data_IF_164656350563
#
_entry.id   IF_164656350563
#
_cell.length_a   1.000
_cell.length_b   1.000
_cell.length_c   1.000
_cell.angle_alpha   90.00
_cell.angle_beta   90.00
_cell.angle_gamma   90.00
#
_symmetry.space_group_name_H-M   'P 1'
#
loop_
_entity.id
_entity.type
_entity.pdbx_description
1 polymer ?
#
# COMPACT_ATOMS: atom_id res chain seq x y z
N UNK A 1 -14.03 9.00 19.97
CA UNK A 1 -14.20 8.55 18.26
C UNK A 1 -12.58 8.72 18.21
N UNK A 2 -12.49 8.11 16.86
CA UNK A 2 -11.20 8.46 16.27
C UNK A 2 -11.38 8.85 14.23
N UNK A 3 -10.42 10.01 13.91
CA UNK A 3 -10.72 10.49 13.01
C UNK A 3 -9.79 10.23 12.42
N UNK A 4 -9.81 10.86 11.00
CA UNK A 4 -8.84 10.53 9.73
C UNK A 4 -7.59 11.84 10.03
N UNK A 5 -6.03 11.95 10.52
CA UNK A 5 -5.73 12.59 10.83
C UNK A 5 -4.57 13.45 9.80
N UNK A 6 -5.01 12.99 8.32
CA UNK A 6 -4.12 13.13 7.38
C UNK A 6 -4.46 12.64 5.98
N UNK A 7 -4.34 13.00 5.03
CA UNK A 7 -4.57 12.70 3.40
C UNK A 7 -6.51 13.59 3.28
N UNK A 8 -6.88 12.77 1.95
CA UNK A 8 -8.34 13.56 1.55
C UNK A 8 -8.98 13.36 2.55
N UNK A 9 -9.56 12.36 3.59
CA UNK A 9 -10.49 11.87 4.75
C UNK A 9 -10.28 12.74 5.92
N UNK A 10 -9.79 13.91 5.49
CA UNK A 10 -8.77 14.46 7.12
C UNK A 10 -10.39 15.01 7.87
N UNK A 11 -10.12 14.32 8.85
CA UNK A 11 -11.58 15.06 10.03
C UNK A 11 -12.63 14.12 9.68
N UNK A 12 -12.84 13.47 8.48
CA UNK A 12 -14.16 12.41 8.56
C UNK A 12 -13.87 11.36 9.91
N UNK A 13 -14.86 10.65 10.37
CA UNK A 13 -14.81 9.94 11.49
C UNK A 13 -14.38 8.62 10.90
N UNK A 14 -13.85 7.86 11.58
CA UNK A 14 -13.67 6.43 10.95
C UNK A 14 -14.12 5.56 11.21
N UNK A 15 -15.38 5.49 11.23
CA UNK A 15 -16.41 4.31 11.49
C UNK A 15 -16.50 3.38 13.04
N UNK A 16 -15.45 3.88 14.34
CA UNK A 16 -15.50 3.19 15.25
C UNK A 16 -14.63 4.18 15.98
N UNK A 17 -15.05 3.75 17.51
CA UNK A 17 -14.43 4.56 18.54
C UNK A 17 -14.02 3.37 20.10
N UNK A 18 -13.22 3.56 20.71
CA UNK A 18 -13.28 3.20 22.04
C UNK A 18 -13.57 4.23 23.43
N UNK A 19 -14.10 3.24 23.93
CA UNK A 19 -15.20 3.47 25.20
C UNK A 19 -14.37 2.57 26.18
N UNK A 20 -14.14 3.74 27.37
CA UNK A 20 -14.07 3.08 28.90
C UNK A 20 -14.85 2.93 29.74
N UNK A 21 -15.29 1.97 30.36
CA UNK A 21 -16.16 1.91 31.35
C UNK A 21 -15.48 1.56 32.97
N UNK A 22 -16.47 2.30 33.60
CA UNK A 22 -15.74 1.99 35.27
C UNK A 22 -15.64 1.27 35.76
N UNK A 23 -16.57 -0.03 35.53
CA UNK A 23 -16.51 -1.55 35.63
C UNK A 23 -16.44 -2.16 34.64
N UNK A 24 -15.67 -3.75 34.53
CA UNK A 24 -15.77 -4.36 33.90
C UNK A 24 -17.56 -5.05 33.94
N UNK A 25 -18.28 -5.28 34.51
CA UNK A 25 -19.28 -5.61 34.71
C UNK A 25 -20.21 -4.44 33.81
N UNK A 26 -19.79 -3.27 34.08
CA UNK A 26 -20.56 -2.27 33.06
C UNK A 26 -20.05 -2.49 31.37
N UNK A 27 -19.26 -2.52 31.46
CA UNK A 27 -18.48 -2.83 30.02
C UNK A 27 -19.58 -4.30 29.34
N UNK A 28 -19.55 -5.54 29.84
CA UNK A 28 -20.08 -6.73 29.77
C UNK A 28 -21.57 -6.30 29.17
N UNK A 29 -22.14 -5.99 30.31
CA UNK A 29 -23.60 -5.76 30.35
C UNK A 29 -23.74 -4.79 28.98
N UNK A 30 -23.03 -3.74 28.33
CA UNK A 30 -23.36 -2.93 27.25
C UNK A 30 -23.05 -3.88 25.94
N UNK A 31 -22.07 -4.49 26.25
CA UNK A 31 -21.51 -5.45 24.92
C UNK A 31 -22.55 -6.31 24.90
N UNK A 32 -23.53 -7.35 25.93
CA UNK A 32 -24.83 -8.27 25.28
C UNK A 32 -25.93 -7.42 24.85
N UNK A 33 -26.47 -6.09 25.62
CA UNK A 33 -27.30 -5.11 25.41
C UNK A 33 -27.35 -4.35 24.23
N UNK A 34 -26.05 -4.05 23.76
CA UNK A 34 -26.40 -3.19 22.16
C UNK A 34 -25.01 -3.70 21.16
N UNK A 35 -24.47 -4.59 21.52
CA UNK A 35 -24.14 -5.33 20.29
C UNK A 35 -25.20 -6.07 19.00
N UNK A 36 -25.36 -5.49 17.49
CA UNK A 36 -25.96 -5.50 16.79
C UNK A 36 -27.52 -4.93 17.22
N UNK A 37 -27.28 -3.59 17.69
CA UNK A 37 -28.48 -3.30 18.10
C UNK A 37 -28.15 -1.98 16.46
N UNK A 38 -29.70 -1.30 15.93
CA UNK A 38 -29.11 -0.44 14.98
C UNK A 38 -29.12 1.13 15.48
N UNK A 39 -28.44 1.55 14.87
CA UNK A 39 -28.18 3.17 15.59
C UNK A 39 -28.27 3.62 14.16
N UNK A 40 -29.00 4.67 13.93
CA UNK A 40 -28.99 6.01 12.64
C UNK A 40 -29.06 4.65 11.33
N UNK A 41 -30.02 3.77 11.50
CA UNK A 41 -29.90 2.71 10.37
C UNK A 41 -28.73 2.00 10.08
N UNK A 42 -28.09 1.87 10.84
CA UNK A 42 -26.93 0.68 10.92
C UNK A 42 -26.33 -0.04 12.13
N UNK A 43 -26.67 -0.96 11.97
CA UNK A 43 -26.18 -1.91 13.38
C UNK A 43 -24.64 -2.13 13.34
N UNK A 44 -24.59 -1.97 14.97
CA UNK A 44 -23.84 -1.75 15.43
C UNK A 44 -22.57 -3.12 15.90
N UNK A 45 -21.47 -3.09 15.95
CA UNK A 45 -20.80 -4.17 16.34
C UNK A 45 -19.91 -3.60 17.44
N UNK A 46 -20.17 -4.20 18.82
CA UNK A 46 -19.33 -4.29 20.01
C UNK A 46 -18.35 -4.86 20.03
N UNK A 47 -16.97 -5.02 20.89
CA UNK A 47 -15.62 -6.03 20.93
C UNK A 47 -14.93 -5.16 22.14
N UNK A 48 -14.98 -6.30 22.91
CA UNK A 48 -13.45 -6.15 23.64
C UNK A 48 -12.60 -5.70 23.31
N UNK A 49 -11.81 -4.55 23.88
CA UNK A 49 -10.41 -3.67 23.01
C UNK A 49 -9.21 -4.66 23.32
N UNK A 50 -8.44 -5.02 22.60
CA UNK A 50 -7.12 -5.73 22.70
C UNK A 50 -6.21 -4.70 23.43
N UNK A 51 -5.89 -5.06 24.34
CA UNK A 51 -4.33 -3.96 25.16
C UNK A 51 -3.46 -4.61 23.73
N UNK A 52 -3.15 -3.50 22.90
CA UNK A 52 -1.79 -3.77 22.17
C UNK A 52 -0.86 -3.41 23.26
N UNK A 53 -0.22 -4.64 23.48
CA UNK A 53 1.37 -4.23 24.34
C UNK A 53 2.22 -3.33 23.49
N UNK A 54 2.94 -2.13 23.24
CA UNK A 54 3.10 -1.65 22.65
C UNK A 54 4.66 -2.44 22.35
N UNK A 55 5.02 -3.16 22.82
CA UNK A 55 6.54 -4.06 22.69
C UNK A 55 6.30 -4.98 21.94
N UNK A 56 5.08 -5.86 22.03
CA UNK A 56 4.35 -6.90 20.70
C UNK A 56 4.93 -6.16 19.25
N UNK A 57 4.67 -4.68 19.17
CA UNK A 57 4.70 -4.18 17.91
C UNK A 57 6.18 -4.49 17.50
N UNK A 58 6.89 -4.49 17.93
CA UNK A 58 8.29 -4.55 17.40
C UNK A 58 8.77 -5.71 17.71
N UNK A 59 8.17 -6.90 18.14
CA UNK A 59 8.47 -8.14 17.84
C UNK A 59 8.66 -8.61 16.38
N UNK A 60 10.04 -8.85 15.49
CA UNK A 60 9.86 -9.11 14.34
C UNK A 60 9.19 -10.71 14.30
N UNK A 61 7.36 -10.12 13.59
CA UNK A 61 6.71 -11.10 13.36
C UNK A 61 7.24 -11.91 12.42
N UNK A 62 7.10 -13.15 13.12
CA UNK A 62 7.30 -14.83 12.58
C UNK A 62 7.22 -14.82 10.95
N UNK A 63 8.76 -15.62 10.40
CA UNK A 63 8.34 -15.65 8.90
C UNK A 63 7.49 -16.61 8.93
N UNK A 64 6.12 -16.83 8.27
CA UNK A 64 5.83 -17.53 7.86
C UNK A 64 6.33 -18.08 6.88
N UNK A 65 6.86 -19.53 6.39
CA UNK A 65 6.74 -19.94 5.39
C UNK A 65 6.03 -20.87 5.01
N UNK A 66 5.46 -20.43 3.58
CA UNK A 66 4.18 -21.18 3.12
C UNK A 66 4.99 -21.97 1.71
N UNK A 67 5.07 -23.23 1.92
CA UNK A 67 5.85 -24.16 1.14
C UNK A 67 5.31 -24.03 -0.43
N UNK A 68 4.40 -23.68 -0.51
CA UNK A 68 3.74 -23.23 -2.34
C UNK A 68 4.59 -21.83 -2.65
N UNK A 69 5.13 -21.50 -1.90
CA UNK A 69 5.77 -19.73 -2.48
C UNK A 69 6.79 -20.32 -3.13
N UNK A 70 7.43 -21.30 -3.12
CA UNK A 70 9.38 -21.75 -3.17
C UNK A 70 9.86 -20.37 -2.66
N UNK A 71 11.02 -21.37 -1.52
CA UNK A 71 11.82 -21.21 -0.58
C UNK A 71 13.06 -20.95 -1.92
N UNK A 72 12.85 -19.98 -2.24
CA UNK A 72 14.26 -19.39 -3.39
C UNK A 72 14.43 -18.70 -2.19
N UNK A 73 15.70 -19.38 -1.50
CA UNK A 73 16.86 -18.53 -0.31
C UNK A 73 17.34 -17.48 -1.59
N UNK A 74 17.01 -15.83 -1.41
CA UNK A 74 17.37 -14.70 -1.73
C UNK A 74 18.48 -14.22 -0.48
N UNK A 75 19.21 -15.04 -0.58
CA UNK A 75 20.63 -14.71 0.27
C UNK A 75 22.00 -15.33 -0.39
N UNK A 76 22.21 -15.95 -1.33
CA UNK A 76 23.18 -16.07 -1.94
C UNK A 76 23.26 -15.02 -3.90
N UNK A 77 23.71 -13.85 -3.16
CA UNK A 77 24.45 -12.97 -4.42
C UNK A 77 25.35 -14.01 -5.03
N UNK A 78 25.14 -14.52 -6.09
CA UNK A 78 25.71 -15.25 -6.57
C UNK A 78 27.35 -15.61 -6.41
N UNK A 79 28.09 -16.68 -6.23
CA UNK A 79 29.31 -16.61 -6.02
C UNK A 79 30.30 -16.24 -6.48
N UNK A 80 31.31 -15.18 -6.43
CA UNK A 80 32.10 -14.84 -7.67
C UNK A 80 32.39 -15.11 -8.28
N UNK A 81 32.75 -16.75 -8.39
CA UNK A 81 33.14 -18.25 -8.73
C UNK A 81 31.74 -18.31 -10.04
N UNK A 82 30.36 -18.68 -9.25
CA UNK A 82 29.05 -18.49 -10.38
C UNK A 82 29.52 -17.47 -11.20
N UNK A 83 29.37 -16.34 -10.88
CA UNK A 83 29.44 -15.42 -12.12
C UNK A 83 30.47 -15.56 -12.91
N UNK A 84 31.34 -15.96 -12.39
CA UNK A 84 32.65 -16.38 -13.45
C UNK A 84 32.04 -17.28 -14.81
N UNK A 85 32.09 -18.36 -14.03
CA UNK A 85 31.08 -19.64 -14.98
C UNK A 85 30.63 -19.25 -15.68
N UNK A 86 29.12 -17.91 -15.13
CA UNK A 86 28.15 -17.86 -16.10
C UNK A 86 28.70 -16.98 -17.34
N UNK A 87 29.48 -16.27 -17.40
CA UNK A 87 30.01 -15.32 -18.11
C UNK A 87 31.10 -16.30 -19.17
N UNK A 88 31.75 -17.00 -18.56
CA UNK A 88 32.33 -17.84 -19.11
C UNK A 88 31.68 -18.71 -20.29
N UNK A 89 30.47 -19.49 -20.03
CA UNK A 89 29.85 -20.36 -20.83
C UNK A 89 29.10 -19.43 -21.74
N UNK A 90 28.67 -18.11 -21.02
CA UNK A 90 27.98 -17.36 -22.25
C UNK A 90 29.04 -16.88 -23.52
N UNK A 91 30.33 -16.65 -23.67
CA UNK A 91 31.15 -16.64 -24.04
C UNK A 91 31.55 -17.60 -25.13
N UNK A 92 31.47 -18.56 -24.49
CA UNK A 92 31.90 -20.10 -25.36
C UNK A 92 30.36 -20.53 -26.18
N UNK A 93 29.23 -19.92 -25.77
CA UNK A 93 27.53 -20.02 -26.66
C UNK A 93 28.12 -18.59 -27.81
N UNK A 94 28.15 -18.08 -27.63
CA UNK A 94 28.32 -16.92 -28.78
C UNK A 94 29.42 -16.89 -29.57
N UNK A 95 30.40 -18.06 -29.14
CA UNK A 95 32.02 -17.45 -29.87
C UNK A 95 31.55 -19.05 -30.87
N UNK A 96 30.27 -20.07 -30.36
CA UNK A 96 29.64 -21.31 -31.24
C UNK A 96 28.85 -20.99 -32.54
N UNK A 97 27.95 -19.27 -32.04
CA UNK A 97 27.48 -19.21 -33.24
C UNK A 97 27.49 -17.99 -33.98
N UNK A 98 28.44 -17.48 -34.36
CA UNK A 98 29.05 -16.09 -34.71
C UNK A 98 28.42 -15.36 -35.80
N UNK A 99 26.87 -16.06 -36.34
CA UNK A 99 26.16 -15.57 -37.58
C UNK A 99 24.72 -15.39 -37.24
N UNK A 100 24.11 -15.21 -36.29
CA UNK A 100 22.52 -15.70 -36.16
C UNK A 100 21.66 -14.80 -34.70
N UNK A 101 21.90 -13.19 -34.74
CA UNK A 101 21.03 -12.54 -34.35
C UNK A 101 20.97 -11.13 -34.64
N UNK A 102 20.80 -10.72 -34.95
CA UNK A 102 20.38 -9.21 -35.31
C UNK A 102 19.39 -8.80 -36.62
N UNK A 103 18.21 -9.26 -36.11
CA UNK A 103 16.76 -8.52 -36.82
C UNK A 103 16.34 -7.71 -35.63
N UNK A 104 16.62 -6.26 -35.40
CA UNK A 104 16.29 -5.29 -34.64
C UNK A 104 14.85 -4.40 -35.31
N UNK A 105 13.99 -5.02 -35.27
CA UNK A 105 13.11 -4.07 -35.41
C UNK A 105 12.29 -2.99 -35.56
N UNK A 106 13.03 -2.32 -37.32
CA UNK A 106 12.74 -2.11 -37.71
C UNK A 106 11.30 -1.67 -39.47
N UNK A 107 10.71 -3.07 -38.96
CA UNK A 107 9.37 -2.64 -39.59
C UNK A 107 8.46 -3.19 -38.82
N UNK A 108 7.92 -2.25 -37.30
CA UNK A 108 6.54 -2.63 -36.89
C UNK A 108 5.77 -1.03 -36.93
N UNK A 109 6.11 -0.23 -37.29
CA UNK A 109 5.36 1.11 -37.67
C UNK A 109 3.68 0.92 -37.73
N UNK A 110 3.58 0.14 -38.08
CA UNK A 110 1.85 -0.28 -38.45
C UNK A 110 0.84 -1.08 -37.53
N UNK A 111 1.41 -1.21 -36.29
CA UNK A 111 0.50 -1.65 -35.05
C UNK A 111 -0.44 -0.56 -34.47
N UNK A 112 -1.73 -0.78 -34.55
CA UNK A 112 -2.10 0.24 -33.70
C UNK A 112 -2.72 -0.04 -31.96
N UNK A 113 -1.01 -0.30 -31.72
CA UNK A 113 -1.00 -0.63 -30.11
C UNK A 113 -0.77 0.64 -30.21
N UNK A 114 -1.84 1.25 -29.36
CA UNK A 114 -2.00 2.63 -28.15
C UNK A 114 -0.57 2.17 -26.75
N UNK A 115 0.29 3.14 -26.92
CA UNK A 115 1.13 3.09 -26.10
C UNK A 115 0.85 2.78 -24.96
N UNK A 116 1.71 2.07 -24.18
CA UNK A 116 1.34 1.32 -22.75
C UNK A 116 0.80 2.08 -21.36
N UNK A 117 1.70 3.28 -21.91
CA UNK A 117 1.85 4.75 -20.49
C UNK A 117 -0.17 5.49 -20.77
N UNK A 118 -0.87 5.27 -21.80
CA UNK A 118 -1.94 5.88 -22.22
C UNK A 118 -3.39 4.80 -21.40
N UNK A 119 -2.91 3.51 -21.87
CA UNK A 119 -4.16 2.55 -21.34
C UNK A 119 -4.44 2.90 -19.94
N UNK A 120 -3.62 3.62 -18.77
CA UNK A 120 -3.75 3.61 -17.29
C UNK A 120 -4.35 5.05 -16.96
N UNK A 121 -4.30 5.89 -17.77
CA UNK A 121 -5.29 7.28 -17.25
C UNK A 121 -6.22 7.56 -17.55
N UNK A 122 -6.97 6.81 -16.27
CA UNK A 122 -8.04 6.14 -16.17
C UNK A 122 -9.55 7.52 -15.80
N UNK A 123 -8.56 8.39 -15.12
CA UNK A 123 -9.52 9.67 -14.14
C UNK A 123 -8.92 11.29 -14.67
N UNK A 124 -9.23 11.54 -15.97
CA UNK A 124 -8.56 13.04 -15.92
C UNK A 124 -10.21 13.72 -16.25
N UNK A 125 -11.09 13.23 -16.83
CA UNK A 125 -12.35 13.99 -17.15
C UNK A 125 -13.08 13.95 -15.74
N UNK A 126 -13.31 13.61 -14.60
CA UNK A 126 -14.42 13.45 -13.29
C UNK A 126 -14.56 15.10 -12.52
N UNK A 127 -13.47 15.96 -12.75
CA UNK A 127 -13.72 17.07 -12.56
C UNK A 127 -14.73 18.07 -12.80
N UNK A 128 -15.37 17.94 -14.09
CA UNK A 128 -16.06 18.64 -15.20
C UNK A 128 -17.68 18.64 -14.76
N UNK A 129 -17.85 18.23 -13.74
CA UNK A 129 -19.52 17.72 -13.66
C UNK A 129 -20.22 17.87 -12.43
N UNK A 130 -20.27 18.38 -11.85
CA UNK A 130 -20.59 18.83 -10.94
C UNK A 130 -20.93 20.55 -9.68
N UNK A 131 -21.57 20.82 -9.46
CA UNK A 131 -22.30 22.00 -8.70
C UNK A 131 -22.13 23.43 -9.73
N UNK A 132 -23.10 23.78 -9.87
CA UNK A 132 -23.27 24.98 -9.86
C UNK A 132 -23.19 25.08 -8.55
N UNK A 133 -23.15 26.77 -8.27
CA UNK A 133 -23.52 27.64 -7.16
C UNK A 133 -23.00 27.42 -5.94
N UNK A 134 -21.83 28.68 -4.65
CA UNK A 134 -21.82 28.45 -3.70
C UNK A 134 -20.04 28.97 -3.15
N UNK A 135 -19.95 30.05 -3.02
CA UNK A 135 -18.53 30.50 -3.15
C UNK A 135 -17.41 30.45 -2.04
N UNK A 136 -16.15 30.66 -2.34
CA UNK A 136 -15.19 31.49 -1.53
C UNK A 136 -14.00 31.06 -2.13
N UNK A 137 -13.59 32.16 -2.13
CA UNK A 137 -12.11 32.01 -3.49
C UNK A 137 -11.10 31.77 -2.09
N UNK A 138 -10.39 30.60 -2.18
CA UNK A 138 -9.32 29.85 -1.71
C UNK A 138 -7.98 30.29 -2.53
N UNK A 139 -7.31 31.08 -2.33
CA UNK A 139 -6.20 31.38 -3.34
C UNK A 139 -4.74 30.22 -3.04
N UNK A 140 -4.97 28.99 -3.87
CA UNK A 140 -4.19 28.01 -3.71
C UNK A 140 -2.42 28.23 -3.64
N UNK A 141 -1.82 28.45 -2.83
CA UNK A 141 -0.43 28.27 -3.00
C UNK A 141 -0.08 27.17 -3.19
N UNK A 142 0.75 26.58 -4.12
CA UNK A 142 1.27 25.58 -4.66
C UNK A 142 2.14 24.96 -3.99
N UNK A 143 2.70 24.73 -3.05
CA UNK A 143 4.49 24.80 -2.57
C UNK A 143 3.82 22.82 -2.61
N UNK A 144 4.50 22.55 -4.36
CA UNK A 144 4.68 21.59 -4.87
C UNK A 144 5.76 20.85 -3.78
N UNK A 145 5.82 19.28 -2.81
CA UNK A 145 7.13 18.98 -2.52
C UNK A 145 5.90 17.64 -1.92
N UNK A 146 6.60 16.08 -2.80
CA UNK A 146 5.69 15.16 -1.85
C UNK A 146 6.35 14.07 -0.76
N UNK A 147 6.87 14.85 -0.16
CA UNK A 147 7.70 14.13 1.01
C UNK A 147 8.42 15.03 1.88
N UNK A 148 7.68 15.92 3.04
CA UNK A 148 8.39 16.13 3.66
C UNK A 148 8.36 15.09 4.94
N UNK A 149 9.21 14.68 5.54
CA UNK A 149 9.28 13.83 6.50
C UNK A 149 10.10 14.30 7.63
N UNK A 150 9.53 15.31 8.69
CA UNK A 150 9.93 15.77 9.45
C UNK A 150 10.29 14.71 10.68
N UNK A 151 11.66 14.41 10.91
CA UNK A 151 12.08 13.38 11.52
C UNK A 151 11.49 13.60 13.32
N UNK A 152 10.91 12.84 13.77
CA UNK A 152 10.39 12.48 15.08
C UNK A 152 11.66 12.92 15.99
N UNK A 153 11.83 13.75 17.01
CA UNK A 153 13.40 13.59 17.67
C UNK A 153 13.45 12.38 18.27
N UNK A 154 14.71 11.66 18.58
CA UNK A 154 14.38 10.72 19.22
C UNK A 154 14.43 10.99 21.23
N UNK A 155 13.75 10.43 22.18
CA UNK A 155 13.37 10.77 23.02
C UNK A 155 14.94 9.79 24.14
N UNK A 156 15.66 10.75 24.35
CA UNK A 156 16.76 10.52 25.37
C UNK A 156 16.02 10.01 26.90
#
# INVERSE_FOLDING_TARGET
MLFHKSGPLVGQSRGYAFVTFGTADAALKALEKLNGTPIANRPIVIRLAKNVNYDELNKQKPRIEIPALGSSSRDDKMSREDAIRAIESKLRALERNGEEELELNLLNSASTQVPFIQRYQFNKDRDTSSSISGGRTYTKSYNSAPYNRHQRPKRR
#
